data_IF_575030388418
#
_entry.id   IF_575030388418
#
_cell.length_a   1.000
_cell.length_b   1.000
_cell.length_c   1.000
_cell.angle_alpha   90.00
_cell.angle_beta   90.00
_cell.angle_gamma   90.00
#
_symmetry.space_group_name_H-M   'P 1'
#
loop_
_entity.id
_entity.type
_entity.pdbx_description
1 polymer ?
#
# COMPACT_ATOMS: atom_id res chain seq x y z
N UNK A 1 5.30 3.02 -11.12
CA UNK A 1 4.29 4.32 -10.62
C UNK A 1 3.32 3.52 -9.54
N UNK A 2 3.38 3.78 -8.27
CA UNK A 2 2.50 3.05 -7.60
C UNK A 2 1.26 3.78 -7.20
N UNK A 3 0.53 3.19 -7.98
CA UNK A 3 -1.20 4.17 -7.13
C UNK A 3 -1.66 4.00 -6.46
N UNK A 4 -1.72 4.51 -5.47
CA UNK A 4 -2.78 4.58 -4.43
C UNK A 4 -4.09 4.89 -4.73
N UNK A 5 -5.08 3.87 -4.21
CA UNK A 5 -6.67 4.26 -4.32
C UNK A 5 -7.48 4.92 -3.56
N UNK A 6 -7.77 6.04 -3.60
CA UNK A 6 -8.72 6.68 -2.70
C UNK A 6 -9.70 6.19 -3.29
N UNK A 7 -11.15 6.51 -2.21
CA UNK A 7 -12.68 6.19 -3.13
C UNK A 7 -12.94 6.93 -4.26
N UNK A 8 -12.54 8.07 -4.18
CA UNK A 8 -12.59 9.19 -5.04
C UNK A 8 -12.28 9.37 -6.46
N UNK A 9 -10.89 8.70 -6.79
CA UNK A 9 -10.39 8.95 -8.13
C UNK A 9 -9.08 9.38 -7.76
N UNK A 10 -8.35 9.12 -9.35
CA UNK A 10 -6.53 9.20 -8.98
C UNK A 10 -6.12 10.20 -8.63
N UNK A 11 -5.18 11.02 -7.71
CA UNK A 11 -4.60 12.00 -7.84
C UNK A 11 -2.92 11.73 -7.47
N UNK A 12 -2.46 12.55 -8.68
CA UNK A 12 -0.93 12.15 -9.37
C UNK A 12 -0.59 13.16 -7.96
N UNK A 13 0.94 12.17 -7.92
CA UNK A 13 1.74 12.61 -6.93
C UNK A 13 3.27 12.79 -7.87
N UNK A 14 3.42 14.38 -7.95
CA UNK A 14 4.42 14.12 -8.58
C UNK A 14 5.88 14.38 -7.82
N UNK A 15 6.61 13.70 -9.05
CA UNK A 15 7.71 13.25 -8.42
C UNK A 15 8.70 14.36 -7.80
N UNK A 16 8.88 14.62 -6.17
CA UNK A 16 9.90 15.63 -5.42
C UNK A 16 11.05 15.30 -5.69
N UNK A 17 12.17 15.80 -6.32
CA UNK A 17 13.54 15.43 -6.35
C UNK A 17 14.47 16.53 -7.37
N UNK A 18 14.03 17.66 -6.43
CA UNK A 18 15.80 18.59 -5.99
C UNK A 18 15.78 19.64 -5.30
N UNK A 19 15.78 20.02 -4.38
CA UNK A 19 16.14 21.26 -4.01
C UNK A 19 15.31 22.10 -2.69
N UNK A 20 16.50 21.38 -1.46
CA UNK A 20 16.67 22.46 -0.20
C UNK A 20 15.23 22.44 0.72
N UNK A 21 15.62 22.53 1.97
CA UNK A 21 14.95 22.65 3.15
C UNK A 21 14.55 21.43 3.60
N UNK A 22 14.64 20.80 4.46
CA UNK A 22 13.89 20.13 5.10
C UNK A 22 12.49 20.69 6.33
N UNK A 23 11.86 19.91 5.29
CA UNK A 23 10.04 20.63 5.49
C UNK A 23 9.19 19.48 5.59
N UNK A 24 9.81 18.58 6.32
CA UNK A 24 8.71 16.92 7.16
C UNK A 24 8.78 17.67 8.69
N UNK A 25 8.68 18.76 8.61
CA UNK A 25 8.37 19.20 10.01
C UNK A 25 6.90 18.72 10.29
N UNK A 26 6.71 17.56 10.96
CA UNK A 26 5.79 17.15 11.65
C UNK A 26 4.58 18.49 11.71
N UNK A 27 2.89 18.21 11.96
CA UNK A 27 2.28 19.26 12.07
C UNK A 27 2.41 20.06 13.44
N UNK A 28 2.74 19.04 14.42
CA UNK A 28 3.21 19.51 15.75
C UNK A 28 4.53 20.16 15.76
N UNK A 29 5.32 20.36 15.09
CA UNK A 29 6.28 21.04 14.99
C UNK A 29 6.51 22.53 13.86
N UNK A 30 5.01 22.50 13.08
CA UNK A 30 5.02 23.81 13.08
C UNK A 30 3.83 24.74 13.83
N UNK A 31 3.29 24.05 14.27
CA UNK A 31 3.02 24.77 15.53
C UNK A 31 3.47 25.19 16.76
N UNK A 32 4.74 24.28 17.32
CA UNK A 32 5.24 24.76 18.50
C UNK A 32 6.46 26.04 17.60
N UNK A 33 6.66 25.71 16.41
CA UNK A 33 7.60 26.83 15.59
C UNK A 33 6.68 27.92 15.18
N UNK A 34 5.31 28.27 15.36
CA UNK A 34 4.65 29.45 15.64
C UNK A 34 4.52 29.68 16.96
N UNK A 35 4.22 28.42 17.94
CA UNK A 35 4.84 29.42 19.44
C UNK A 35 5.72 30.01 20.32
N UNK A 36 6.79 29.79 19.00
CA UNK A 36 8.46 30.76 19.37
C UNK A 36 8.81 31.36 18.09
N UNK A 37 7.28 31.92 17.32
CA UNK A 37 7.50 33.26 16.82
C UNK A 37 6.89 34.35 18.34
N UNK A 38 7.49 35.68 18.12
CA UNK A 38 7.09 36.65 19.19
C UNK A 38 5.86 37.18 18.46
N UNK A 39 4.40 36.93 18.60
CA UNK A 39 3.44 37.54 18.38
C UNK A 39 3.11 38.51 18.22
N UNK A 40 3.30 38.95 19.59
CA UNK A 40 3.22 40.39 19.99
C UNK A 40 4.31 41.80 19.38
N UNK A 41 5.37 41.36 18.91
CA UNK A 41 5.83 41.85 18.03
C UNK A 41 5.29 42.54 16.69
N UNK A 42 4.40 42.02 16.11
CA UNK A 42 3.59 41.52 14.44
C UNK A 42 2.43 42.60 15.10
N UNK A 43 2.60 43.91 13.70
CA UNK A 43 1.39 45.12 13.59
C UNK A 43 -0.35 44.21 13.47
N UNK A 44 -1.11 44.74 14.00
CA UNK A 44 -2.30 44.67 14.16
C UNK A 44 -2.81 43.35 13.07
N UNK A 45 -2.75 44.03 11.89
CA UNK A 45 -3.25 43.34 10.91
C UNK A 45 -2.36 42.10 10.64
N UNK A 46 -1.20 41.69 10.70
CA UNK A 46 -0.39 40.53 10.65
C UNK A 46 -0.75 39.77 11.57
N UNK A 47 -1.27 40.11 12.94
CA UNK A 47 -1.74 39.36 14.26
C UNK A 47 -2.99 38.49 13.54
N UNK A 48 -4.23 39.39 12.70
CA UNK A 48 -5.13 39.12 12.38
C UNK A 48 -4.72 38.08 11.22
N UNK A 49 -4.08 38.03 10.38
CA UNK A 49 -3.37 36.94 9.32
C UNK A 49 -3.17 35.84 9.98
N UNK A 50 -2.25 35.78 11.08
CA UNK A 50 -1.78 34.72 11.81
C UNK A 50 -2.72 34.13 12.27
N UNK A 51 -3.60 34.78 13.33
CA UNK A 51 -4.81 34.04 13.66
C UNK A 51 -5.69 33.68 12.91
N UNK A 52 -5.98 33.84 11.72
CA UNK A 52 -6.88 33.80 10.87
C UNK A 52 -6.24 32.01 10.16
N UNK A 53 -4.80 31.95 10.24
CA UNK A 53 -4.08 30.97 9.35
C UNK A 53 -3.92 29.78 10.21
N UNK A 54 -3.45 29.98 11.88
CA UNK A 54 -3.50 29.28 12.90
C UNK A 54 -4.99 28.60 12.77
N UNK A 55 -5.79 29.09 12.46
CA UNK A 55 -7.88 28.82 12.48
C UNK A 55 -7.48 27.53 11.70
N UNK A 56 -7.42 27.71 10.35
CA UNK A 56 -7.45 27.24 9.49
C UNK A 56 -6.44 25.73 9.48
N UNK A 57 -5.64 26.07 9.77
CA UNK A 57 -4.43 24.99 10.19
C UNK A 57 -5.50 23.83 11.04
N UNK A 58 -6.15 24.17 12.12
CA UNK A 58 -6.36 23.87 13.65
C UNK A 58 -7.79 22.72 12.68
N UNK A 59 -8.58 23.84 11.79
CA UNK A 59 -9.65 23.21 11.02
C UNK A 59 -9.26 22.00 10.41
N UNK A 60 -8.13 22.19 9.69
CA UNK A 60 -7.17 21.03 9.00
C UNK A 60 -7.19 19.93 9.52
N UNK A 61 -6.26 19.72 10.76
CA UNK A 61 -5.93 18.56 11.64
C UNK A 61 -7.35 17.89 12.14
N UNK A 62 -8.39 18.34 12.17
CA UNK A 62 -9.61 18.43 12.80
C UNK A 62 -10.03 17.25 11.89
N UNK A 63 -10.01 18.09 10.69
CA UNK A 63 -10.64 17.21 9.57
C UNK A 63 -9.92 15.85 8.87
N UNK A 64 -8.35 16.07 9.70
CA UNK A 64 -7.78 14.62 9.37
C UNK A 64 -8.31 13.63 10.20
N UNK A 65 -8.28 13.97 11.63
CA UNK A 65 -8.69 13.15 12.86
C UNK A 65 -9.91 13.09 12.71
N UNK A 66 -10.62 13.33 12.08
CA UNK A 66 -12.03 12.61 11.76
C UNK A 66 -12.29 11.27 10.71
N UNK A 67 -11.58 10.83 9.96
CA UNK A 67 -11.19 9.56 9.50
C UNK A 67 -11.48 8.45 10.56
N UNK A 68 -12.15 7.61 10.95
CA UNK A 68 -11.98 6.79 11.44
C UNK A 68 -10.90 5.14 11.01
N UNK A 69 -10.05 5.72 12.36
CA UNK A 69 -8.96 4.47 12.11
C UNK A 69 -8.90 3.31 11.17
N UNK A 70 -10.37 2.62 11.79
CA UNK A 70 -10.70 1.15 11.38
C UNK A 70 -10.74 1.17 10.07
N UNK A 71 -11.18 2.13 9.20
CA UNK A 71 -11.13 2.37 7.77
C UNK A 71 -9.83 2.61 6.86
N UNK A 72 -8.94 3.38 7.60
CA UNK A 72 -7.55 3.34 7.19
C UNK A 72 -6.75 1.91 7.11
N UNK A 73 -7.20 0.98 8.80
CA UNK A 73 -6.36 0.04 8.71
C UNK A 73 -6.93 -1.19 7.52
N UNK A 74 -8.45 -1.08 7.85
CA UNK A 74 -8.89 -1.85 6.59
C UNK A 74 -8.49 -2.00 5.16
N UNK A 75 -8.06 -0.54 4.38
CA UNK A 75 -7.63 -0.22 3.59
C UNK A 75 -6.50 -0.91 3.80
N UNK A 76 -5.29 -0.69 4.42
CA UNK A 76 -4.20 -1.15 4.58
C UNK A 76 -4.26 -2.35 4.51
N UNK A 77 -4.93 -3.34 4.95
CA UNK A 77 -5.34 -4.69 5.15
C UNK A 77 -5.71 -5.53 3.51
N UNK A 78 -6.39 -4.67 2.80
CA UNK A 78 -6.89 -5.06 1.04
C UNK A 78 -5.16 -4.78 0.60
N UNK A 79 -4.49 -3.57 0.95
CA UNK A 79 -3.20 -3.47 -0.21
C UNK A 79 -2.42 -4.45 0.60
N UNK A 80 -2.28 -5.40 1.81
CA UNK A 80 -1.59 -6.08 1.90
C UNK A 80 -1.88 -7.65 1.11
N UNK A 81 -3.19 -8.14 0.90
CA UNK A 81 -4.05 -9.13 -0.29
C UNK A 81 -3.31 -8.55 -1.47
N UNK A 82 -3.87 -7.16 -1.87
CA UNK A 82 -3.39 -7.14 -3.31
C UNK A 82 -1.85 -7.14 -3.35
N UNK A 83 -1.20 -7.17 -2.78
CA UNK A 83 0.41 -7.43 -2.70
C UNK A 83 1.07 -8.88 -3.01
N UNK A 84 0.25 -9.62 -2.13
CA UNK A 84 0.17 -10.98 -2.32
C UNK A 84 -0.39 -11.57 -3.36
N UNK A 85 -1.34 -11.35 -3.62
CA UNK A 85 -2.27 -11.35 -5.17
C UNK A 85 -1.31 -11.41 -6.51
N UNK A 86 -0.54 -10.15 -5.93
CA UNK A 86 0.65 -9.34 -7.67
C UNK A 86 1.98 -10.39 -7.43
N UNK A 87 2.10 -10.66 -6.17
CA UNK A 87 3.57 -11.64 -6.38
C UNK A 87 3.33 -13.04 -6.49
N UNK A 88 1.93 -13.50 -6.54
CA UNK A 88 1.36 -14.86 -6.58
C UNK A 88 1.00 -14.85 -8.24
N UNK A 89 0.57 -13.86 -8.64
CA UNK A 89 0.00 -13.64 -9.97
C UNK A 89 2.03 -13.68 -11.24
N UNK A 90 2.41 -13.40 -10.64
CA UNK A 90 3.96 -13.09 -11.66
C UNK A 90 4.55 -14.64 -11.83
N UNK A 91 4.99 -14.08 -13.20
CA UNK A 91 5.66 -15.51 -13.88
C UNK A 91 7.22 -15.46 -14.02
N UNK A 92 7.60 -16.73 -13.17
CA UNK A 92 7.03 -17.44 -11.98
C UNK A 92 6.55 -16.58 -10.63
N UNK A 93 5.68 -17.36 -10.30
CA UNK A 93 5.27 -16.68 -8.98
C UNK A 93 5.98 -16.82 -7.81
N UNK A 94 6.18 -15.77 -7.11
CA UNK A 94 7.25 -15.15 -6.06
C UNK A 94 6.78 -15.62 -4.75
N UNK A 95 6.77 -17.25 -4.20
CA UNK A 95 6.04 -17.93 -3.23
C UNK A 95 6.99 -16.69 -2.19
N UNK A 96 7.86 -16.58 -1.82
CA UNK A 96 8.32 -16.19 -0.73
C UNK A 96 8.21 -14.51 -0.52
N UNK A 97 7.97 -13.88 -1.77
CA UNK A 97 7.15 -12.82 -1.34
C UNK A 97 6.02 -12.79 -0.92
N UNK A 98 5.13 -13.64 -2.04
CA UNK A 98 3.66 -13.41 -1.08
C UNK A 98 3.28 -14.33 0.06
N UNK A 99 4.41 -14.79 0.85
CA UNK A 99 4.24 -15.65 1.88
C UNK A 99 4.08 -14.06 2.99
N UNK A 100 5.44 -13.32 2.78
CA UNK A 100 5.47 -12.20 4.02
C UNK A 100 4.12 -11.09 3.77
N UNK A 101 3.57 -10.89 2.31
CA UNK A 101 1.95 -10.71 2.66
C UNK A 101 1.13 -10.70 3.31
N UNK A 102 0.89 -12.19 2.83
CA UNK A 102 0.16 -13.21 3.30
C UNK A 102 0.22 -13.25 5.22
N UNK A 103 1.37 -13.62 5.67
CA UNK A 103 1.36 -13.78 7.49
C UNK A 103 1.04 -12.19 7.69
N UNK A 104 1.62 -11.42 6.99
CA UNK A 104 1.31 -9.57 7.67
C UNK A 104 -0.43 -9.29 7.79
N UNK A 105 -1.00 -9.95 6.94
CA UNK A 105 -2.56 -9.54 6.61
C UNK A 105 -2.73 -10.30 7.82
N UNK A 106 -1.96 -11.93 8.05
CA UNK A 106 -2.98 -12.78 9.03
C UNK A 106 -3.03 -12.22 10.40
N UNK A 107 -1.46 -11.57 10.79
CA UNK A 107 -1.21 -11.15 11.81
C UNK A 107 -2.10 -10.18 12.29
N UNK A 108 -2.47 -8.81 11.14
CA UNK A 108 -3.26 -7.61 11.45
C UNK A 108 -4.78 -7.99 11.37
N UNK A 109 -5.58 -9.01 11.38
CA UNK A 109 -6.60 -9.49 10.99
C UNK A 109 -6.69 -10.29 12.33
N UNK A 110 -5.81 -11.13 12.79
CA UNK A 110 -5.66 -11.33 14.16
C UNK A 110 -5.96 -10.66 15.34
N UNK A 111 -4.91 -9.40 15.21
CA UNK A 111 -4.59 -8.50 16.29
C UNK A 111 -5.74 -7.60 16.10
N UNK A 112 -6.78 -7.33 15.42
CA UNK A 112 -7.59 -6.15 14.80
C UNK A 112 -9.07 -7.12 15.10
N UNK A 113 -9.59 -8.20 15.52
CA UNK A 113 -10.61 -9.02 15.66
C UNK A 113 -11.59 -8.01 16.21
N UNK A 114 -12.93 -7.74 15.75
CA UNK A 114 -13.99 -7.00 15.96
C UNK A 114 -13.79 -5.43 15.80
N UNK A 115 -12.88 -5.36 15.56
CA UNK A 115 -12.09 -3.72 15.37
C UNK A 115 -12.29 -2.98 14.20
N UNK A 116 -12.10 -3.71 12.95
CA UNK A 116 -12.84 -3.40 11.51
C UNK A 116 -13.84 -2.58 11.01
N UNK A 117 -15.06 -3.20 11.71
CA UNK A 117 -16.31 -3.06 11.55
C UNK A 117 -16.97 -3.87 10.29
N UNK A 118 -17.73 -3.06 9.46
CA UNK A 118 -18.25 -4.04 8.17
C UNK A 118 -17.07 -4.57 7.24
N UNK A 119 -15.74 -4.30 7.66
CA UNK A 119 -15.31 -4.97 6.45
C UNK A 119 -14.19 -5.79 6.71
N UNK A 120 -14.67 -6.30 7.88
CA UNK A 120 -13.77 -7.16 8.76
C UNK A 120 -13.79 -9.08 8.15
N UNK A 121 -15.67 -9.15 8.29
CA UNK A 121 -15.42 -10.31 7.28
C UNK A 121 -15.00 -10.63 5.70
N UNK A 122 -15.44 -9.47 4.93
CA UNK A 122 -14.49 -9.57 3.15
C UNK A 122 -13.41 -10.06 3.85
N UNK A 123 -12.46 -9.06 4.76
CA UNK A 123 -10.77 -9.35 4.53
C UNK A 123 -10.73 -11.15 5.36
N UNK A 124 -11.18 -11.14 5.98
CA UNK A 124 -10.92 -12.58 6.85
C UNK A 124 -10.94 -13.59 5.14
N UNK A 125 -12.46 -13.75 4.71
CA UNK A 125 -12.78 -14.33 3.39
C UNK A 125 -11.38 -14.27 2.33
N UNK A 126 -11.17 -12.76 2.20
CA UNK A 126 -10.14 -12.51 1.60
C UNK A 126 -8.35 -13.21 1.85
N UNK A 127 -8.40 -12.98 3.09
CA UNK A 127 -7.21 -14.14 3.54
C UNK A 127 -7.11 -15.73 3.40
N UNK A 128 -8.40 -15.90 3.73
CA UNK A 128 -8.65 -17.24 3.31
C UNK A 128 -8.63 -17.84 2.03
N UNK A 129 -9.03 -17.02 0.85
CA UNK A 129 -9.04 -17.11 -0.40
C UNK A 129 -7.35 -16.96 -0.96
N UNK A 130 -6.70 -16.40 -0.51
CA UNK A 130 -5.29 -16.10 -1.45
C UNK A 130 -4.44 -17.59 -0.40
N UNK A 131 -4.95 -17.22 0.70
CA UNK A 131 -4.15 -18.74 1.40
C UNK A 131 -4.14 -20.14 0.56
N UNK A 132 -5.61 -19.88 0.11
CA UNK A 132 -5.80 -21.54 -0.81
C UNK A 132 -5.01 -21.30 -1.99
N UNK A 133 -5.12 -20.37 -3.01
CA UNK A 133 -4.50 -19.78 -4.26
C UNK A 133 -2.74 -19.89 -4.49
N UNK A 134 -2.66 -19.51 -2.63
CA UNK A 134 -1.31 -19.72 -2.67
C UNK A 134 -0.80 -21.81 -2.13
N UNK A 135 -1.44 -22.26 -1.80
CA UNK A 135 -1.70 -23.76 -2.13
C UNK A 135 -1.32 -24.27 -3.42
N UNK A 136 -2.37 -23.97 -3.77
CA UNK A 136 -2.81 -24.44 -5.18
C UNK A 136 -2.02 -24.22 -6.61
N UNK A 137 -1.20 -23.18 -6.12
CA UNK A 137 -0.25 -22.46 -7.77
C UNK A 137 1.39 -23.62 -6.96
N UNK A 138 1.35 -23.54 -5.80
CA UNK A 138 2.61 -24.47 -4.93
C UNK A 138 2.87 -26.24 -5.25
N UNK A 139 1.31 -25.99 -5.28
CA UNK A 139 0.60 -27.68 -5.92
C UNK A 139 1.27 -28.11 -7.11
N UNK A 140 0.88 -26.92 -8.02
CA UNK A 140 0.48 -26.98 -10.02
C UNK A 140 2.37 -27.88 -9.60
N UNK A 141 2.16 -29.05 -11.08
CA UNK A 141 3.23 -29.51 -11.46
C UNK A 141 4.00 -28.40 -12.47
N UNK A 142 4.86 -28.09 -12.53
CA UNK A 142 5.98 -27.66 -13.30
C UNK A 142 6.01 -28.00 -14.56
N UNK A 143 4.78 -27.80 -15.13
CA UNK A 143 4.43 -28.24 -16.93
C UNK A 143 5.35 -26.89 -17.48
N UNK A 144 6.59 -27.40 -17.70
CA UNK A 144 7.44 -26.89 -18.57
C UNK A 144 8.89 -27.20 -18.92
N UNK A 145 8.80 -28.41 -18.44
CA UNK A 145 10.68 -29.10 -19.35
C UNK A 145 9.88 -30.42 -20.17
N UNK A 146 9.05 -30.33 -20.69
CA UNK A 146 9.29 -31.28 -21.93
C UNK A 146 8.46 -30.73 -23.21
N UNK A 147 9.94 -31.23 -24.16
CA UNK A 147 9.40 -31.04 -25.60
C UNK A 147 10.41 -29.73 -26.00
N UNK A 148 11.55 -29.89 -25.88
CA UNK A 148 12.70 -30.01 -26.84
C UNK A 148 13.67 -31.07 -27.01
N UNK A 149 13.54 -32.62 -26.87
CA UNK A 149 14.64 -33.44 -27.22
C UNK A 149 14.19 -34.49 -28.94
N UNK A 150 14.37 -33.51 -29.86
CA UNK A 150 15.07 -34.09 -30.72
C UNK A 150 14.30 -35.17 -31.80
N UNK A 151 13.78 -34.51 -32.65
CA UNK A 151 13.15 -35.14 -33.93
C UNK A 151 14.55 -35.06 -34.61
N UNK A 152 15.34 -35.98 -34.37
CA UNK A 152 16.20 -36.93 -35.69
C UNK A 152 16.15 -37.67 -36.58
N UNK A 153 15.25 -37.88 -37.25
CA UNK A 153 14.85 -38.99 -37.90
C UNK A 153 15.87 -38.83 -39.40
N UNK A 154 17.14 -38.97 -39.29
CA UNK A 154 17.82 -38.95 -40.61
C UNK A 154 17.26 -40.60 -41.38
N UNK A 155 16.47 -40.18 -42.18
CA UNK A 155 16.19 -41.64 -43.28
C UNK A 155 17.66 -41.95 -43.86
N UNK A 156 17.70 -42.98 -43.67
CA UNK A 156 19.20 -43.30 -44.26
C UNK A 156 18.38 -44.24 -45.95
N UNK A 157 18.77 -43.55 -46.51
CA UNK A 157 18.33 -43.89 -48.08
C UNK A 157 19.64 -44.83 -48.97
N UNK A 158 19.10 -46.34 -49.60
CA UNK A 158 20.18 -46.87 -49.90
C UNK A 158 20.23 -46.62 -51.47
N UNK A 159 20.61 -46.52 -52.30
CA UNK A 159 20.92 -46.42 -53.70
C UNK A 159 21.39 -48.00 -53.93
N UNK A 160 20.98 -47.96 -55.78
CA UNK A 160 21.27 -49.05 -56.64
C UNK A 160 20.36 -50.05 -56.29
#
# INVERSE_FOLDING_TARGET
>A
MSTLWTPGGEVPVGDRRTGASDESAAPDDAAASLEDFDLDSLSPEEREQADQYIRELAESRERLKAVPAAVVVANHAMGLYELAALHLSSQPPNFGQAAVAIDALGALLEGMQGRLGEAESTLRDGLSQIRMAFVQLKNRPQDGDAEEFGNGNSEDEPAA
#
